data_IF_663507988351
#
_entry.id   IF_663507988351
#
_cell.length_a   1.000
_cell.length_b   1.000
_cell.length_c   1.000
_cell.angle_alpha   90.00
_cell.angle_beta   90.00
_cell.angle_gamma   90.00
#
_symmetry.space_group_name_H-M   'P 1'
#
loop_
_entity.id
_entity.type
_entity.pdbx_description
1 polymer ?
#
# COMPACT_ATOMS: atom_id res chain seq x y z
N UNK A 1 19.85 -2.57 22.55
CA UNK A 1 20.23 -3.26 21.61
C UNK A 1 20.55 -4.98 21.38
N UNK A 2 20.46 -5.66 22.11
CA UNK A 2 20.39 -7.36 22.25
C UNK A 2 18.94 -7.76 22.06
N UNK A 3 18.42 -7.54 22.72
CA UNK A 3 16.98 -7.70 22.81
C UNK A 3 16.14 -7.34 21.34
N UNK A 4 16.14 -6.12 21.31
CA UNK A 4 15.35 -5.56 19.70
C UNK A 4 16.03 -6.59 18.53
N UNK A 5 17.20 -6.65 18.76
CA UNK A 5 17.79 -7.95 17.17
C UNK A 5 16.87 -9.79 17.80
N UNK A 6 16.90 -9.75 18.91
CA UNK A 6 15.98 -10.98 19.46
C UNK A 6 14.52 -10.65 19.21
N UNK A 7 14.05 -9.81 18.83
CA UNK A 7 12.35 -9.51 18.71
C UNK A 7 12.48 -9.35 17.26
N UNK A 8 13.22 -8.73 16.63
CA UNK A 8 13.27 -9.03 14.71
C UNK A 8 13.76 -10.35 14.54
N UNK A 9 14.04 -10.79 15.28
CA UNK A 9 14.45 -12.26 14.71
C UNK A 9 13.77 -13.12 15.05
N UNK A 10 12.76 -13.29 15.81
CA UNK A 10 11.46 -14.10 16.22
C UNK A 10 10.64 -13.67 14.98
N UNK A 11 10.09 -12.28 14.53
CA UNK A 11 8.78 -11.94 14.09
C UNK A 11 9.39 -12.90 12.36
N UNK A 12 10.95 -12.86 12.13
CA UNK A 12 11.30 -13.16 10.63
C UNK A 12 11.28 -14.85 10.65
N UNK A 13 11.24 -15.46 12.09
CA UNK A 13 10.83 -16.79 12.18
C UNK A 13 9.37 -17.41 12.69
N UNK A 14 8.79 -16.50 12.42
CA UNK A 14 7.26 -16.94 12.46
C UNK A 14 7.03 -16.64 10.84
N UNK A 15 7.49 -16.41 10.12
CA UNK A 15 7.45 -16.03 8.37
C UNK A 15 7.84 -17.14 7.87
N UNK A 16 8.71 -17.90 8.16
CA UNK A 16 9.19 -19.12 7.68
C UNK A 16 8.79 -20.47 7.91
N UNK A 17 7.64 -21.01 9.15
CA UNK A 17 6.89 -22.05 9.08
C UNK A 17 5.47 -22.65 8.59
N UNK A 18 5.37 -21.96 7.58
CA UNK A 18 4.20 -22.45 6.71
C UNK A 18 4.37 -22.65 5.24
N UNK A 19 5.78 -23.23 4.85
CA UNK A 19 5.82 -24.56 3.61
C UNK A 19 6.31 -25.79 4.01
N UNK A 20 5.06 -26.73 3.84
CA UNK A 20 5.25 -27.92 3.98
C UNK A 20 5.22 -28.45 2.86
N UNK A 21 6.12 -28.21 1.59
CA UNK A 21 5.79 -29.05 0.34
C UNK A 21 5.75 -30.49 0.72
N UNK A 22 4.28 -31.07 0.16
CA UNK A 22 4.12 -31.96 -0.79
C UNK A 22 4.32 -32.36 -1.45
N UNK A 23 5.12 -33.82 -1.55
CA UNK A 23 5.45 -34.43 -2.75
C UNK A 23 4.16 -34.75 -3.63
N UNK A 24 4.11 -34.83 -4.71
CA UNK A 24 2.95 -35.79 -5.57
C UNK A 24 3.74 -37.25 -5.61
N UNK A 25 2.94 -38.07 -4.91
CA UNK A 25 3.32 -39.36 -5.37
C UNK A 25 2.63 -40.11 -6.47
N UNK A 26 3.60 -40.91 -7.17
CA UNK A 26 3.35 -41.23 -8.29
C UNK A 26 2.22 -42.88 -8.08
N UNK A 27 1.16 -42.47 -9.07
CA UNK A 27 0.58 -43.76 -9.29
C UNK A 27 0.54 -44.79 -10.36
N UNK A 28 0.44 -45.67 -10.37
CA UNK A 28 0.89 -46.68 -11.57
C UNK A 28 0.03 -46.76 -12.59
N UNK A 29 0.21 -46.71 -13.88
CA UNK A 29 -0.24 -47.07 -15.20
C UNK A 29 -1.28 -47.84 -15.35
N UNK A 30 -2.48 -47.99 -15.55
CA UNK A 30 -3.17 -48.83 -16.01
C UNK A 30 -3.68 -48.13 -17.21
N UNK A 31 -3.86 -49.46 -18.75
CA UNK A 31 -4.22 -49.31 -19.55
C UNK A 31 -5.76 -49.79 -19.69
N UNK A 32 -6.34 -49.33 -20.72
CA UNK A 32 -7.16 -49.92 -21.12
C UNK A 32 -8.08 -48.76 -22.14
N UNK A 33 -8.14 -48.89 -23.53
CA UNK A 33 -8.92 -48.38 -24.64
C UNK A 33 -10.34 -48.01 -24.26
N UNK A 34 -11.04 -46.81 -24.94
CA UNK A 34 -12.21 -46.65 -24.88
C UNK A 34 -12.39 -45.35 -25.49
N UNK A 35 -12.41 -45.33 -26.71
CA UNK A 35 -13.10 -43.87 -27.45
C UNK A 35 -14.17 -43.28 -27.06
N UNK A 36 -13.56 -42.11 -26.76
CA UNK A 36 -14.76 -40.87 -26.78
C UNK A 36 -14.36 -39.78 -27.19
N UNK A 37 -15.09 -38.97 -28.41
CA UNK A 37 -14.95 -37.76 -29.16
C UNK A 37 -14.68 -36.67 -28.04
N UNK A 38 -13.15 -36.33 -27.71
CA UNK A 38 -12.87 -35.38 -27.26
C UNK A 38 -13.81 -34.01 -28.27
N UNK A 39 -14.44 -33.32 -27.58
CA UNK A 39 -14.89 -32.24 -27.88
C UNK A 39 -14.12 -31.14 -27.40
N UNK A 40 -12.82 -31.10 -28.51
CA UNK A 40 -12.18 -29.71 -28.42
C UNK A 40 -13.17 -28.72 -28.00
N UNK A 41 -13.00 -28.05 -26.87
CA UNK A 41 -13.48 -26.82 -26.55
C UNK A 41 -12.12 -26.03 -27.02
N UNK A 42 -12.29 -25.16 -28.06
CA UNK A 42 -11.84 -24.58 -29.11
C UNK A 42 -11.26 -23.32 -28.35
N UNK A 43 -10.41 -23.16 -27.01
CA UNK A 43 -9.52 -22.15 -26.50
C UNK A 43 -8.86 -21.15 -27.97
N UNK A 44 -9.83 -20.63 -27.87
CA UNK A 44 -9.61 -19.00 -28.51
C UNK A 44 -8.12 -18.73 -28.33
N UNK A 45 -7.20 -18.77 -28.98
CA UNK A 45 -5.76 -18.32 -28.99
C UNK A 45 -6.40 -16.53 -28.89
N UNK A 46 -6.05 -15.79 -28.39
CA UNK A 46 -6.24 -14.72 -28.08
C UNK A 46 -5.65 -13.37 -29.09
N UNK A 47 -6.21 -13.20 -29.90
CA UNK A 47 -5.51 -12.82 -31.37
C UNK A 47 -4.75 -11.44 -30.93
N UNK A 48 -4.58 -10.69 -29.83
CA UNK A 48 -4.08 -9.71 -29.60
C UNK A 48 -3.28 -9.41 -28.50
N UNK A 49 -2.14 -9.13 -28.03
CA UNK A 49 -1.39 -8.97 -26.69
C UNK A 49 -1.28 -7.38 -26.61
N UNK A 50 -1.37 -6.78 -25.21
CA UNK A 50 -0.81 -5.47 -24.87
C UNK A 50 0.47 -5.91 -24.14
N UNK A 51 0.75 -5.15 -24.08
CA UNK A 51 2.47 -4.53 -23.53
C UNK A 51 2.07 -4.20 -22.07
N UNK A 52 2.11 -4.76 -20.97
CA UNK A 52 2.96 -3.79 -19.84
C UNK A 52 3.99 -3.21 -19.16
N UNK A 53 4.11 -1.83 -19.13
CA UNK A 53 5.69 -1.45 -18.94
C UNK A 53 5.86 -1.46 -17.80
N UNK A 54 6.76 -1.86 -16.87
CA UNK A 54 6.81 -2.38 -15.55
C UNK A 54 8.43 -1.80 -14.57
N UNK A 55 8.82 -1.50 -13.95
CA UNK A 55 10.08 -1.61 -13.20
C UNK A 55 9.63 -2.60 -11.75
N UNK A 56 10.49 -3.79 -12.31
CA UNK A 56 10.68 -4.73 -11.15
C UNK A 56 11.80 -5.74 -10.61
N UNK A 57 12.33 -5.31 -9.65
CA UNK A 57 13.40 -5.97 -9.47
C UNK A 57 13.18 -7.23 -8.27
N UNK A 58 14.06 -8.28 -8.31
CA UNK A 58 13.77 -9.47 -7.36
C UNK A 58 12.69 -10.07 -7.10
N UNK A 59 11.37 -9.14 -7.98
CA UNK A 59 9.97 -9.92 -8.14
C UNK A 59 9.19 -9.40 -7.18
N UNK A 60 9.72 -7.97 -6.75
CA UNK A 60 8.75 -6.88 -5.67
C UNK A 60 7.22 -6.77 -6.28
N UNK A 61 7.27 -6.81 -7.43
CA UNK A 61 5.70 -6.99 -7.83
C UNK A 61 4.78 -7.71 -8.16
N UNK A 62 5.51 -8.99 -7.14
CA UNK A 62 4.76 -10.09 -7.16
C UNK A 62 3.09 -10.19 -7.13
N UNK A 63 2.07 -9.43 -6.24
CA UNK A 63 0.93 -9.27 -6.84
C UNK A 63 0.57 -8.77 -8.18
N UNK A 64 1.64 -7.65 -8.62
CA UNK A 64 1.38 -7.12 -10.27
C UNK A 64 1.15 -8.31 -11.10
N UNK A 65 2.08 -9.37 -11.03
CA UNK A 65 2.46 -10.18 -11.61
C UNK A 65 1.18 -11.33 -11.77
N UNK A 66 1.01 -11.18 -10.32
CA UNK A 66 -0.31 -12.63 -10.16
C UNK A 66 -1.55 -12.53 -11.01
N UNK A 67 -1.94 -10.88 -11.08
CA UNK A 67 -2.59 -9.96 -11.20
C UNK A 67 -2.92 -10.47 -12.69
N UNK A 68 -1.94 -10.04 -13.41
CA UNK A 68 -1.62 -10.55 -14.76
C UNK A 68 -1.85 -11.84 -15.46
N UNK A 69 -1.18 -12.43 -14.29
CA UNK A 69 -1.44 -14.17 -15.01
C UNK A 69 -2.82 -14.61 -14.64
N UNK A 70 -3.55 -14.45 -13.57
CA UNK A 70 -5.25 -14.39 -13.60
C UNK A 70 -5.94 -14.21 -14.51
N UNK A 71 -5.26 -12.66 -15.03
CA UNK A 71 -6.00 -11.62 -16.51
C UNK A 71 -6.02 -12.87 -17.62
N UNK A 72 -4.46 -13.41 -17.80
CA UNK A 72 -4.15 -13.72 -18.80
C UNK A 72 -4.99 -15.22 -18.55
N UNK A 73 -5.11 -16.04 -17.28
CA UNK A 73 -6.05 -17.00 -17.65
C UNK A 73 -7.40 -16.97 -17.87
N UNK A 74 -8.29 -15.81 -17.60
CA UNK A 74 -9.50 -15.92 -17.89
C UNK A 74 -9.63 -15.88 -19.36
N UNK A 75 -10.95 -15.95 -19.12
CA UNK A 75 -11.41 -15.45 -20.99
C UNK A 75 -11.47 -14.12 -21.47
N UNK A 76 -10.86 -13.28 -21.26
CA UNK A 76 -10.25 -11.98 -21.41
C UNK A 76 -9.42 -12.11 -22.96
N UNK A 77 -10.56 -11.15 -24.10
CA UNK A 77 -9.98 -11.26 -25.68
C UNK A 77 -8.95 -10.85 -25.88
N UNK A 78 -8.12 -10.62 -25.10
CA UNK A 78 -6.63 -9.61 -25.20
C UNK A 78 -5.64 -10.47 -24.06
N UNK A 79 -4.11 -10.97 -24.03
CA UNK A 79 -3.06 -11.53 -22.99
C UNK A 79 -2.35 -10.08 -23.20
N UNK A 80 -1.69 -9.76 -21.46
CA UNK A 80 -0.65 -9.10 -21.54
C UNK A 80 0.51 -9.19 -21.23
N UNK A 81 1.20 -9.00 -22.23
CA UNK A 81 2.90 -9.69 -21.54
C UNK A 81 4.17 -8.19 -21.05
N UNK A 82 4.59 -8.85 -20.08
CA UNK A 82 5.58 -7.67 -18.93
C UNK A 82 6.76 -7.38 -20.13
N UNK A 83 6.65 -6.21 -19.92
CA UNK A 83 7.97 -5.24 -20.25
C UNK A 83 8.31 -4.69 -18.80
N UNK A 84 9.38 -5.48 -18.77
CA UNK A 84 10.05 -4.95 -17.38
C UNK A 84 11.47 -4.17 -17.37
N UNK A 85 11.31 -3.20 -17.59
CA UNK A 85 12.42 -2.06 -17.85
C UNK A 85 13.52 -2.47 -16.65
N UNK A 86 13.78 -3.07 -15.67
CA UNK A 86 14.68 -3.58 -14.72
C UNK A 86 15.81 -4.42 -15.38
N UNK A 87 15.47 -5.04 -16.18
CA UNK A 87 16.17 -6.22 -16.84
C UNK A 87 17.16 -5.88 -17.73
N UNK A 88 18.75 -5.79 -17.49
CA UNK A 88 19.72 -5.45 -17.69
C UNK A 88 20.12 -4.13 -16.97
N UNK A 89 19.37 -3.31 -15.85
CA UNK A 89 19.53 -2.23 -15.19
C UNK A 89 20.37 -2.83 -14.03
N UNK A 90 21.45 -1.70 -14.00
CA UNK A 90 22.18 -1.55 -12.70
C UNK A 90 21.68 -1.32 -11.28
N UNK A 91 20.54 -0.35 -11.72
CA UNK A 91 19.90 0.27 -10.53
C UNK A 91 18.59 0.73 -10.56
N UNK A 92 17.64 0.82 -10.13
CA UNK A 92 16.27 1.41 -10.40
C UNK A 92 16.38 2.48 -10.77
N UNK A 93 17.17 3.83 -10.62
CA UNK A 93 17.47 4.79 -11.34
C UNK A 93 17.87 4.94 -12.69
N UNK A 94 18.61 3.87 -13.30
CA UNK A 94 18.80 3.53 -14.78
C UNK A 94 17.55 2.77 -15.22
N UNK A 95 16.49 1.81 -14.56
CA UNK A 95 15.59 1.43 -14.99
C UNK A 95 14.41 2.65 -15.49
N UNK A 96 14.35 3.38 -14.24
CA UNK A 96 13.82 4.80 -14.39
C UNK A 96 13.88 5.99 -15.98
N UNK A 97 15.34 5.83 -16.28
CA UNK A 97 15.92 6.75 -16.88
C UNK A 97 15.70 5.93 -17.87
N UNK A 98 15.85 4.83 -18.62
CA UNK A 98 15.95 4.17 -19.29
C UNK A 98 13.97 4.08 -19.83
N UNK A 99 13.56 3.71 -18.81
CA UNK A 99 11.86 3.71 -19.11
C UNK A 99 11.38 5.43 -19.36
N UNK A 100 12.13 6.18 -18.83
CA UNK A 100 11.38 7.86 -19.32
C UNK A 100 12.16 7.80 -20.85
N UNK A 101 13.15 7.66 -21.06
CA UNK A 101 13.72 8.00 -22.30
C UNK A 101 13.12 7.04 -22.89
N UNK A 102 12.20 6.17 -23.10
CA UNK A 102 12.04 5.38 -24.00
C UNK A 102 10.55 5.78 -24.39
N UNK A 103 9.91 6.20 -22.95
CA UNK A 103 8.38 6.96 -23.46
C UNK A 103 8.52 8.32 -24.05
N UNK A 104 9.67 9.49 -23.61
CA UNK A 104 10.00 10.21 -24.32
C UNK A 104 9.95 10.35 -26.08
N UNK A 105 10.97 9.03 -26.86
CA UNK A 105 11.17 8.81 -27.98
C UNK A 105 9.67 8.39 -28.69
N UNK A 106 8.41 8.40 -27.89
CA UNK A 106 7.42 7.07 -28.47
C UNK A 106 7.56 5.86 -28.33
N UNK A 107 8.21 4.77 -27.71
CA UNK A 107 8.45 3.89 -27.76
C UNK A 107 7.82 3.39 -26.23
N UNK A 108 6.03 3.36 -26.26
CA UNK A 108 5.46 3.49 -25.42
C UNK A 108 5.00 1.85 -25.30
N UNK A 109 4.66 1.35 -24.17
CA UNK A 109 3.56 0.14 -23.78
C UNK A 109 2.19 0.58 -23.66
N UNK A 110 1.90 -0.55 -23.89
CA UNK A 110 -0.12 -0.33 -23.85
C UNK A 110 -0.36 0.22 -22.51
N UNK A 111 -0.02 -0.31 -21.29
CA UNK A 111 -0.08 -0.03 -20.54
C UNK A 111 1.46 0.65 -19.59
N UNK A 112 1.33 0.93 -18.56
CA UNK A 112 2.05 1.22 -17.45
C UNK A 112 1.87 1.15 -15.97
N UNK A 113 3.14 0.67 -15.19
CA UNK A 113 2.71 0.84 -14.13
C UNK A 113 3.37 2.09 -13.34
N UNK A 114 2.34 3.01 -12.99
CA UNK A 114 2.69 3.87 -12.31
C UNK A 114 3.52 3.92 -10.74
N UNK A 115 3.00 3.01 -9.91
CA UNK A 115 3.10 2.82 -8.49
C UNK A 115 4.83 3.45 -7.74
N UNK A 116 5.62 3.35 -8.71
CA UNK A 116 6.84 3.85 -8.55
C UNK A 116 7.04 5.28 -8.76
N UNK A 117 6.18 5.52 -9.58
CA UNK A 117 6.37 7.35 -10.30
C UNK A 117 6.17 8.07 -8.91
N UNK A 118 6.81 9.10 -8.70
CA UNK A 118 6.68 10.05 -7.79
C UNK A 118 5.30 10.99 -8.29
N UNK A 119 4.72 12.04 -7.46
CA UNK A 119 3.68 12.84 -7.93
C UNK A 119 4.14 13.33 -8.78
N UNK A 120 5.68 14.26 -8.76
CA UNK A 120 6.02 15.54 -10.01
C UNK A 120 6.48 14.35 -11.13
N UNK A 121 6.68 13.64 -11.27
CA UNK A 121 6.71 12.15 -12.40
C UNK A 121 5.18 11.93 -13.25
N UNK A 122 4.83 11.56 -11.84
CA UNK A 122 2.65 11.08 -12.93
C UNK A 122 2.51 12.63 -13.55
N UNK A 123 2.26 13.74 -13.11
CA UNK A 123 1.44 14.74 -13.27
C UNK A 123 2.79 15.18 -14.65
N UNK A 124 3.65 15.05 -14.65
CA UNK A 124 4.24 15.55 -15.75
C UNK A 124 3.73 14.23 -17.03
N UNK A 125 3.92 13.05 -16.89
CA UNK A 125 3.75 12.09 -17.79
C UNK A 125 1.92 12.10 -18.10
N UNK A 126 1.06 12.74 -17.30
CA UNK A 126 -0.29 12.90 -17.90
C UNK A 126 -0.01 14.38 -18.86
N UNK A 127 0.26 15.56 -17.96
CA UNK A 127 0.59 16.75 -18.34
C UNK A 127 1.24 16.85 -19.63
N UNK A 128 2.23 16.02 -20.05
CA UNK A 128 3.24 15.60 -21.53
C UNK A 128 2.62 14.43 -22.49
N UNK A 129 1.14 14.30 -21.85
CA UNK A 129 0.37 13.05 -23.51
C UNK A 129 1.00 12.09 -23.00
N UNK A 130 1.95 11.74 -22.26
CA UNK A 130 2.11 9.93 -22.09
C UNK A 130 1.49 9.07 -21.68
N UNK A 131 0.59 9.53 -20.85
CA UNK A 131 -0.24 9.35 -20.35
C UNK A 131 -2.14 9.16 -20.83
N UNK A 132 -3.10 8.62 -21.09
CA UNK A 132 -4.01 8.47 -21.81
C UNK A 132 -5.31 9.28 -21.01
N UNK A 133 -5.97 9.86 -21.07
CA UNK A 133 -7.02 10.02 -19.67
C UNK A 133 -8.15 9.19 -20.46
N UNK A 134 -8.42 8.68 -18.74
CA UNK A 134 -9.26 7.63 -18.47
C UNK A 134 -10.79 7.67 -18.60
N UNK A 135 -11.53 7.82 -19.01
CA UNK A 135 -13.41 7.37 -19.33
C UNK A 135 -13.80 6.73 -19.19
N UNK A 136 -15.15 6.65 -18.73
CA UNK A 136 -15.70 5.06 -18.06
C UNK A 136 -15.34 4.23 -17.14
N UNK A 137 -14.30 4.41 -16.55
CA UNK A 137 -13.83 3.46 -15.31
C UNK A 137 -14.83 3.53 -13.57
N UNK A 138 -15.44 2.40 -13.60
CA UNK A 138 -16.25 2.29 -12.24
C UNK A 138 -15.75 3.16 -11.47
N UNK A 139 -15.78 4.13 -11.25
CA UNK A 139 -15.27 4.71 -9.82
C UNK A 139 -16.39 4.82 -9.06
N UNK A 140 -17.53 4.73 -9.10
CA UNK A 140 -18.27 4.46 -8.14
C UNK A 140 -18.19 3.20 -6.97
N UNK A 141 -17.65 2.35 -7.74
CA UNK A 141 -17.33 1.34 -7.17
C UNK A 141 -16.23 1.02 -6.08
N UNK A 142 -15.21 2.11 -6.25
CA UNK A 142 -13.84 1.85 -6.15
C UNK A 142 -13.95 3.03 -4.50
N UNK A 143 -12.52 2.72 -4.39
CA UNK A 143 -12.17 3.88 -2.93
C UNK A 143 -11.83 5.13 -3.31
N UNK A 144 -12.91 6.11 -2.97
CA UNK A 144 -12.10 7.39 -3.93
C UNK A 144 -11.13 7.84 -3.36
N UNK A 145 -10.61 7.56 -2.19
CA UNK A 145 -9.71 8.00 -1.43
C UNK A 145 -8.07 7.64 -2.10
N UNK A 146 -8.42 6.67 -2.31
CA UNK A 146 -7.28 5.64 -3.45
C UNK A 146 -7.08 6.08 -4.12
N UNK A 147 -8.38 6.83 -5.09
CA UNK A 147 -8.11 7.50 -6.34
C UNK A 147 -7.59 9.06 -6.44
N UNK A 148 -8.04 9.59 -5.31
CA UNK A 148 -7.51 10.86 -5.83
C UNK A 148 -6.39 11.26 -5.93
N UNK A 149 -5.41 10.58 -5.78
CA UNK A 149 -4.16 11.03 -6.42
C UNK A 149 -3.86 10.72 -7.87
N UNK A 150 -4.66 9.86 -8.85
CA UNK A 150 -4.40 9.71 -9.61
C UNK A 150 -5.18 10.19 -10.70
N UNK A 151 -5.75 11.65 -10.47
CA UNK A 151 -6.63 12.89 -11.17
C UNK A 151 -5.06 13.76 -10.99
N UNK A 152 -5.04 14.78 -12.59
CA UNK A 152 -4.21 15.69 -12.62
C UNK A 152 -5.07 16.72 -13.43
N UNK A 153 -5.46 17.58 -12.49
CA UNK A 153 -6.06 19.10 -13.40
C UNK A 153 -7.75 18.60 -13.43
N UNK A 154 -8.11 17.57 -12.60
CA UNK A 154 -9.53 16.91 -12.75
C UNK A 154 -9.73 16.01 -13.29
N UNK A 155 -8.57 15.08 -13.83
CA UNK A 155 -8.63 13.99 -15.19
C UNK A 155 -8.35 12.89 -14.36
N UNK A 156 -9.15 12.06 -14.64
CA UNK A 156 -8.05 10.23 -14.51
C UNK A 156 -7.49 10.25 -14.98
N UNK A 157 -6.11 9.64 -14.79
CA UNK A 157 -5.24 9.17 -15.87
C UNK A 157 -4.37 7.73 -15.78
N UNK A 158 -4.82 7.18 -14.80
CA UNK A 158 -4.26 5.83 -13.91
C UNK A 158 -5.27 5.65 -12.77
N UNK A 159 -5.11 4.46 -12.33
CA UNK A 159 -6.04 3.04 -11.48
C UNK A 159 -5.32 2.79 -10.57
N UNK A 160 -5.65 3.13 -9.37
CA UNK A 160 -5.10 2.05 -8.23
C UNK A 160 -6.12 0.66 -8.34
N UNK A 161 -5.24 -0.67 -8.44
CA UNK A 161 -5.96 -1.71 -8.39
C UNK A 161 -5.99 -2.53 -7.23
N UNK A 162 -4.81 -2.43 -6.77
CA UNK A 162 -4.42 -2.56 -5.40
C UNK A 162 -3.41 -2.17 -4.65
N UNK A 163 -3.33 -1.83 -2.86
CA UNK A 163 -2.99 -1.26 -2.25
C UNK A 163 -2.27 -2.09 -0.89
N UNK A 164 -1.80 -1.43 -0.03
CA UNK A 164 -1.17 -1.86 1.43
C UNK A 164 -1.63 -0.49 2.02
N UNK A 165 -2.64 -0.83 3.30
CA UNK A 165 -2.35 0.37 4.54
C UNK A 165 -0.62 0.64 4.83
N UNK A 166 -0.39 1.76 5.39
CA UNK A 166 0.60 1.66 6.48
C UNK A 166 0.54 3.12 6.95
N UNK A 167 -0.42 1.92 8.10
CA UNK A 167 -1.25 3.02 9.09
C UNK A 167 0.32 3.11 10.36
N UNK A 168 0.02 4.49 11.16
CA UNK A 168 0.22 4.19 12.65
C UNK A 168 -1.15 3.80 13.55
N UNK A 169 -0.31 2.76 14.52
CA UNK A 169 -1.73 2.34 15.55
C UNK A 169 -1.18 2.40 16.65
N UNK A 170 -1.94 2.23 18.13
CA UNK A 170 -1.72 2.33 19.22
C UNK A 170 -2.89 2.20 20.02
N UNK A 171 -2.44 2.07 21.58
CA UNK A 171 -3.80 1.76 22.35
C UNK A 171 -4.91 2.34 22.31
N UNK A 172 -6.15 1.40 21.95
CA UNK A 172 -7.84 1.64 21.60
C UNK A 172 -7.73 2.15 23.25
N UNK A 173 -7.41 2.17 24.36
CA UNK A 173 -8.16 2.35 25.42
C UNK A 173 -8.01 3.89 25.57
N UNK A 174 -6.60 4.46 25.07
CA UNK A 174 -6.38 6.25 25.53
C UNK A 174 -6.50 6.26 23.85
N UNK A 175 -6.87 6.28 22.66
CA UNK A 175 -7.18 6.57 21.24
C UNK A 175 -8.84 6.91 20.90
N UNK A 176 -9.61 5.97 21.50
CA UNK A 176 -10.63 5.67 21.16
C UNK A 176 -11.20 4.77 19.69
N UNK A 177 -11.97 5.08 18.87
CA UNK A 177 -12.19 4.26 18.19
C UNK A 177 -10.92 4.77 16.69
N UNK A 178 -10.92 4.06 15.84
CA UNK A 178 -10.08 4.17 14.70
C UNK A 178 -10.14 5.28 13.75
N UNK A 179 -9.51 6.04 13.79
CA UNK A 179 -9.31 7.62 13.01
C UNK A 179 -9.72 8.68 13.58
N UNK A 180 -10.49 8.48 15.15
CA UNK A 180 -10.76 9.42 15.93
C UNK A 180 -9.62 10.20 16.34
N UNK A 181 -8.82 9.68 16.67
CA UNK A 181 -7.41 10.29 17.16
C UNK A 181 -6.75 10.67 16.26
N UNK A 182 -5.69 11.64 16.31
CA UNK A 182 -5.13 12.40 15.14
C UNK A 182 -3.64 11.67 15.40
N UNK A 183 -2.83 11.72 14.59
CA UNK A 183 -0.97 12.10 15.23
C UNK A 183 -0.66 13.14 15.43
N UNK A 184 -0.90 14.17 15.00
CA UNK A 184 -1.18 15.54 16.01
C UNK A 184 -1.11 15.98 16.44
N UNK A 185 -2.99 15.24 17.22
CA UNK A 185 -3.55 15.21 18.36
C UNK A 185 -2.37 14.54 18.92
N UNK A 186 -1.85 13.40 19.38
CA UNK A 186 -0.25 13.08 19.83
C UNK A 186 0.33 13.98 20.10
N UNK A 187 0.88 13.81 19.17
CA UNK A 187 2.03 15.19 19.31
C UNK A 187 1.84 16.57 20.28
N UNK A 188 0.52 17.19 19.81
CA UNK A 188 0.16 18.49 20.50
C UNK A 188 0.05 18.01 21.80
N UNK A 189 -0.07 16.88 22.59
CA UNK A 189 -0.36 16.36 23.67
C UNK A 189 -2.03 16.54 24.36
N UNK A 190 -2.38 16.49 23.44
CA UNK A 190 -3.85 16.46 23.47
C UNK A 190 -4.21 14.88 24.00
N UNK A 191 -3.81 14.12 23.67
CA UNK A 191 -3.72 12.17 24.21
C UNK A 191 -2.97 12.13 25.40
N UNK A 192 -3.04 11.90 26.79
CA UNK A 192 -2.16 12.13 27.46
C UNK A 192 -1.77 10.66 27.70
N UNK A 193 -0.59 10.39 28.49
CA UNK A 193 0.23 8.97 28.65
C UNK A 193 0.45 7.68 27.08
N UNK A 194 0.40 8.47 26.17
CA UNK A 194 0.76 8.04 25.06
C UNK A 194 1.89 8.34 24.70
N UNK A 195 3.08 7.22 24.19
CA UNK A 195 4.43 7.57 23.56
C UNK A 195 4.48 7.13 21.98
N UNK A 196 5.36 7.46 21.32
CA UNK A 196 5.79 6.68 20.01
C UNK A 196 6.85 5.80 20.46
N UNK A 197 6.91 5.02 19.28
CA UNK A 197 7.58 3.96 19.42
C UNK A 197 9.31 4.31 18.88
N UNK A 198 9.17 5.84 18.30
CA UNK A 198 10.43 6.29 17.87
C UNK A 198 11.07 7.60 18.77
N UNK A 199 12.42 8.10 18.65
CA UNK A 199 12.32 9.52 19.35
C UNK A 199 12.15 10.14 18.06
N UNK A 200 12.16 11.59 18.31
CA UNK A 200 11.63 12.67 17.43
C UNK A 200 12.39 12.81 15.99
N UNK A 201 13.35 12.56 15.70
CA UNK A 201 13.91 12.98 13.95
C UNK A 201 13.42 11.29 13.37
N UNK A 202 13.26 9.93 14.29
CA UNK A 202 12.75 9.16 13.70
C UNK A 202 11.23 9.01 13.44
N UNK A 203 11.02 9.61 14.00
CA UNK A 203 9.11 9.90 14.78
C UNK A 203 8.98 10.80 12.78
N UNK A 204 9.47 12.34 13.02
CA UNK A 204 9.16 13.20 11.94
C UNK A 204 9.63 12.33 10.56
N UNK A 205 10.62 11.44 10.35
CA UNK A 205 10.96 10.94 9.00
C UNK A 205 9.33 9.65 8.65
N UNK A 206 9.20 9.34 9.67
CA UNK A 206 7.97 7.83 9.46
C UNK A 206 6.40 9.56 8.97
N UNK A 207 6.66 10.07 10.01
CA UNK A 207 5.59 11.14 9.97
C UNK A 207 5.53 11.43 8.03
N UNK A 208 6.54 12.07 8.09
CA UNK A 208 6.95 12.56 6.61
C UNK A 208 6.38 11.39 5.56
N UNK A 209 7.24 10.31 5.68
CA UNK A 209 6.71 9.34 4.74
C UNK A 209 5.09 9.10 4.14
N UNK A 210 4.49 8.95 5.29
CA UNK A 210 3.31 9.13 5.34
C UNK A 210 2.15 10.71 4.74
N UNK A 211 3.35 11.56 5.27
CA UNK A 211 2.04 13.37 5.49
C UNK A 211 2.44 14.04 4.05
N UNK A 212 4.16 13.91 3.56
CA UNK A 212 4.85 14.75 3.04
C UNK A 212 4.34 15.38 1.46
N UNK A 213 3.49 14.22 0.88
CA UNK A 213 2.27 14.77 -0.03
C UNK A 213 1.49 15.88 -0.01
N UNK A 214 1.27 16.16 1.08
CA UNK A 214 0.19 16.79 1.60
C UNK A 214 0.30 18.41 1.39
N UNK A 215 1.63 18.51 1.47
CA UNK A 215 2.80 19.83 1.47
C UNK A 215 3.17 20.27 0.34
N UNK A 216 2.69 19.61 -1.08
CA UNK A 216 3.38 19.51 -2.06
C UNK A 216 2.10 19.79 -2.97
N UNK A 217 2.26 20.96 -4.10
CA UNK A 217 1.56 20.92 -5.15
C UNK A 217 2.16 20.91 -6.54
N UNK A 218 2.00 20.47 -7.19
CA UNK A 218 2.39 19.67 -8.69
C UNK A 218 1.90 20.73 -9.47
N UNK A 219 0.62 20.72 -9.32
CA UNK A 219 0.19 21.83 -9.99
C UNK A 219 0.51 23.79 -10.47
N UNK A 220 1.20 24.16 -8.91
CA UNK A 220 1.64 25.04 -8.80
C UNK A 220 3.08 25.48 -8.94
N UNK A 221 3.61 23.83 -8.52
CA UNK A 221 5.04 23.65 -8.07
C UNK A 221 5.37 24.59 -6.77
N UNK A 222 4.79 24.44 -5.96
CA UNK A 222 4.73 24.74 -4.42
C UNK A 222 5.20 24.01 -3.46
N UNK A 223 5.65 24.14 -2.81
CA UNK A 223 5.37 23.45 -1.14
C UNK A 223 5.14 24.45 0.03
N UNK A 224 4.58 23.90 0.99
CA UNK A 224 3.33 24.71 2.12
C UNK A 224 4.13 23.87 3.26
N UNK A 225 5.92 23.75 3.61
CA UNK A 225 6.37 23.39 5.02
C UNK A 225 6.36 24.37 6.14
N UNK A 226 6.41 25.44 5.45
CA UNK A 226 5.92 27.28 6.41
C UNK A 226 4.51 27.07 7.16
N UNK A 227 3.71 26.05 6.76
CA UNK A 227 2.71 26.09 7.29
C UNK A 227 2.47 26.15 8.75
N UNK A 228 1.50 26.46 9.48
CA UNK A 228 1.29 26.22 11.17
C UNK A 228 1.31 24.78 11.26
N UNK A 229 0.75 23.76 10.65
CA UNK A 229 0.78 22.50 10.82
C UNK A 229 1.98 21.78 10.68
N UNK A 230 2.58 22.07 10.07
CA UNK A 230 4.07 21.41 9.66
C UNK A 230 4.99 21.98 11.00
N UNK A 231 5.17 23.23 11.02
CA UNK A 231 5.74 23.84 12.13
C UNK A 231 5.49 23.56 13.81
N UNK A 232 4.08 23.04 13.61
CA UNK A 232 4.03 22.42 15.10
C UNK A 232 4.16 20.66 15.04
N UNK A 233 4.21 20.33 14.10
CA UNK A 233 4.78 18.65 13.58
C UNK A 233 6.30 18.23 14.26
N UNK A 234 7.18 19.76 13.41
CA UNK A 234 8.61 19.52 13.60
C UNK A 234 8.94 20.07 14.95
N UNK A 235 8.03 21.12 15.28
CA UNK A 235 8.46 21.05 16.95
C UNK A 235 8.18 20.08 17.89
N UNK A 236 6.75 19.47 17.68
CA UNK A 236 6.62 18.77 18.51
C UNK A 236 7.81 17.25 18.10
N UNK A 237 7.95 16.79 17.40
CA UNK A 237 9.12 15.65 17.37
C UNK A 237 10.14 16.39 17.61
N UNK A 238 10.91 17.55 18.01
CA UNK A 238 12.13 17.62 18.40
C UNK A 238 12.14 18.25 19.93
N UNK A 239 11.11 18.00 20.83
CA UNK A 239 10.66 18.29 22.17
C UNK A 239 10.71 16.34 22.64
N UNK A 240 10.27 15.28 21.93
CA UNK A 240 10.02 13.81 22.14
C UNK A 240 11.75 13.50 22.34
N UNK A 241 12.22 13.14 23.18
CA UNK A 241 13.27 12.33 23.94
C UNK A 241 13.11 10.80 23.25
N UNK A 242 14.47 10.57 23.15
CA UNK A 242 14.40 8.85 22.42
C UNK A 242 14.59 8.07 23.69
N UNK A 243 13.06 7.64 24.62
CA UNK A 243 12.76 7.02 25.35
C UNK A 243 12.70 5.53 24.93
N UNK A 244 13.44 4.61 26.40
CA UNK A 244 13.19 3.01 25.86
C UNK A 244 11.34 2.98 25.66
N UNK A 245 11.25 2.15 24.21
CA UNK A 245 9.66 2.63 23.84
C UNK A 245 8.73 1.43 24.98
N UNK A 246 7.51 1.60 25.35
CA UNK A 246 6.89 0.92 25.84
C UNK A 246 5.96 -0.56 25.04
N UNK A 247 5.51 -1.10 26.00
CA UNK A 247 4.80 -2.13 24.98
C UNK A 247 3.58 -1.49 24.05
N UNK A 248 3.14 -0.71 24.74
CA UNK A 248 1.74 -0.05 24.09
C UNK A 248 2.10 1.59 23.78
N UNK A 249 3.70 1.24 23.21
CA UNK A 249 3.86 2.66 22.65
C UNK A 249 3.26 2.64 20.96
N UNK A 250 2.71 3.88 20.71
CA UNK A 250 2.42 3.95 18.89
C UNK A 250 3.11 3.53 17.66
N UNK A 251 2.94 2.63 16.88
CA UNK A 251 3.95 2.17 16.10
C UNK A 251 3.24 2.30 14.90
N UNK A 252 4.06 1.67 14.15
CA UNK A 252 3.69 1.84 12.47
C UNK A 252 4.35 0.23 11.97
N UNK A 253 3.24 -0.53 11.26
CA UNK A 253 3.62 -1.24 9.82
C UNK A 253 2.59 -1.56 9.17
N UNK A 254 3.12 -1.88 7.81
CA UNK A 254 2.35 -2.12 6.98
C UNK A 254 1.41 -3.41 6.61
N UNK A 255 -0.05 -2.99 5.99
CA UNK A 255 -0.96 -3.97 6.34
C UNK A 255 -1.36 -4.32 5.18
N UNK A 256 -1.59 -5.81 4.49
CA UNK A 256 -2.09 -5.89 3.48
C UNK A 256 -3.39 -7.21 3.18
N UNK A 257 -3.65 -7.34 4.16
CA UNK A 257 -4.73 -8.33 4.24
C UNK A 257 -5.77 -8.29 5.66
N UNK A 258 -6.80 -8.77 5.24
CA UNK A 258 -7.87 -9.00 7.11
C UNK A 258 -7.23 -9.86 7.95
N UNK A 259 -6.41 -10.74 7.35
CA UNK A 259 -5.62 -11.64 7.94
C UNK A 259 -4.81 -11.40 9.04
N UNK A 260 -3.56 -10.72 8.12
CA UNK A 260 -2.81 -9.14 8.63
C UNK A 260 -3.33 -8.68 10.18
N UNK A 261 -4.53 -7.84 9.57
CA UNK A 261 -4.41 -7.02 10.59
C UNK A 261 -5.44 -8.09 11.76
N UNK A 262 -5.86 -8.84 11.61
CA UNK A 262 -6.15 -10.10 13.02
C UNK A 262 -4.97 -10.28 13.12
N UNK A 263 -4.17 -11.01 12.78
CA UNK A 263 -2.93 -11.37 13.42
C UNK A 263 -2.19 -10.36 14.16
N UNK A 264 -1.92 -9.64 13.57
CA UNK A 264 -1.30 -8.32 14.81
C UNK A 264 -2.10 -7.41 15.52
N UNK A 265 -3.35 -7.41 15.27
CA UNK A 265 -4.76 -7.58 16.89
C UNK A 265 -4.15 -8.74 17.60
N UNK A 266 -3.84 -10.15 17.74
CA UNK A 266 -3.74 -10.90 18.69
C UNK A 266 -2.32 -10.32 19.26
N UNK A 267 -1.24 -10.63 18.03
CA UNK A 267 0.00 -10.15 18.70
C UNK A 267 0.42 -8.67 19.86
N UNK A 268 -0.64 -7.99 19.57
CA UNK A 268 -0.80 -6.93 20.02
C UNK A 268 -1.48 -6.54 21.54
N UNK A 269 -2.74 -8.17 21.65
CA UNK A 269 -3.19 -8.16 22.66
C UNK A 269 -2.28 -9.13 24.06
N UNK A 270 -1.81 -9.72 22.83
CA UNK A 270 -0.36 -10.87 24.00
C UNK A 270 0.13 -10.08 24.89
N UNK A 271 0.69 -8.80 24.32
CA UNK A 271 1.84 -8.18 24.94
C UNK A 271 1.47 -6.83 25.55
N UNK A 272 -0.33 -6.49 25.30
CA UNK A 272 -0.93 -5.58 26.15
C UNK A 272 -1.75 -5.77 27.08
N UNK A 273 -2.57 -6.97 26.53
CA UNK A 273 -3.79 -7.08 27.30
C UNK A 273 -5.20 -6.55 26.37
N UNK A 274 -4.90 -5.23 25.70
CA UNK A 274 -5.84 -4.54 24.82
C UNK A 274 -5.99 -4.56 23.42
N UNK A 275 -6.19 -4.18 22.53
CA UNK A 275 -6.77 -3.86 21.37
C UNK A 275 -5.95 -2.44 20.38
N UNK A 276 -5.49 -2.35 19.55
CA UNK A 276 -5.27 -1.54 19.06
C UNK A 276 -6.04 -0.60 18.27
N UNK A 277 -5.95 0.66 17.91
CA UNK A 277 -6.92 1.50 16.80
C UNK A 277 -5.89 2.22 16.19
N UNK A 278 -6.43 2.25 14.99
CA UNK A 278 -5.27 2.96 13.68
C UNK A 278 -5.99 4.35 14.28
N UNK A 279 -4.50 5.39 14.57
CA UNK A 279 -4.57 6.96 13.99
C UNK A 279 -5.05 7.41 12.97
N UNK A 280 -5.29 8.55 12.32
CA UNK A 280 -5.75 9.22 11.76
C UNK A 280 -4.38 10.27 11.46
N UNK A 281 -3.91 10.78 10.41
CA UNK A 281 -2.67 11.46 10.12
C UNK A 281 -2.76 12.18 10.77
N UNK A 282 -3.70 13.28 10.25
CA UNK A 282 -4.07 15.25 10.65
C UNK A 282 -5.79 14.89 10.94
N UNK A 283 -6.12 16.08 11.25
CA UNK A 283 -7.48 15.67 11.66
C UNK A 283 -8.46 15.94 11.08
N UNK A 284 -8.20 16.28 9.17
CA UNK A 284 -8.88 15.44 8.37
C UNK A 284 -9.36 14.37 8.29
N UNK A 285 -8.36 13.34 8.96
CA UNK A 285 -9.31 11.91 9.21
C UNK A 285 -8.72 10.98 8.75
N UNK A 286 -7.56 11.34 7.27
CA UNK A 286 -6.89 9.80 6.57
C UNK A 286 -6.06 9.30 6.99
N UNK A 287 -5.52 7.91 6.53
CA UNK A 287 -4.88 7.27 6.91
C UNK A 287 -4.12 7.03 5.60
N UNK A 288 -2.66 6.30 5.81
CA UNK A 288 -1.58 6.31 4.75
C UNK A 288 -2.09 5.21 3.90
N UNK A 289 -1.69 5.09 2.76
CA UNK A 289 -1.58 3.81 2.16
C UNK A 289 -0.77 3.88 1.03
N UNK A 290 0.01 2.63 0.72
CA UNK A 290 0.99 2.61 -0.33
C UNK A 290 0.21 2.36 -1.95
N UNK A 291 0.30 2.25 -2.72
CA UNK A 291 -0.01 1.51 -3.95
C UNK A 291 0.72 0.67 -4.21
N UNK A 292 0.22 -0.70 -4.65
CA UNK A 292 1.09 -1.70 -4.92
C UNK A 292 0.61 -2.22 -6.18
N UNK A 293 -0.03 -1.67 -7.64
CA UNK A 293 -0.11 -1.89 -8.28
C UNK A 293 -1.28 -0.44 -8.65
N UNK A 294 -0.55 0.50 -9.64
CA UNK A 294 -1.31 1.60 -10.11
C UNK A 294 -0.68 1.48 -11.87
N UNK A 295 -2.25 1.35 -12.89
CA UNK A 295 -1.85 1.42 -13.73
C UNK A 295 -2.45 2.59 -14.14
N UNK A 296 -2.28 3.26 -15.84
CA UNK A 296 -2.64 3.51 -16.73
C UNK A 296 -2.27 3.48 -18.01
N UNK A 297 -2.70 3.87 -19.25
CA UNK A 297 -2.82 3.20 -20.53
C UNK A 297 -2.35 4.70 -21.08
N UNK A 298 -1.45 4.06 -22.21
CA UNK A 298 0.00 5.25 -22.60
C UNK A 298 -0.99 5.48 -23.89
N UNK A 299 -1.12 7.00 -24.42
CA UNK A 299 -1.34 7.36 -25.21
C UNK A 299 -1.17 7.46 -26.44
N UNK A 300 0.28 6.90 -26.56
CA UNK A 300 0.61 6.34 -27.98
C UNK A 300 0.41 5.32 -28.31
N UNK A 301 -0.03 4.29 -27.14
CA UNK A 301 -0.48 2.65 -28.04
C UNK A 301 -1.69 3.21 -29.47
N UNK A 302 -1.60 2.11 -30.02
CA UNK A 302 -2.43 1.67 -31.11
C UNK A 302 -3.37 0.48 -30.57
N UNK A 303 -3.39 0.53 -28.88
CA UNK A 303 -4.52 -0.37 -28.32
C UNK A 303 -5.15 0.02 -27.56
N UNK A 304 -5.03 1.26 -26.95
CA UNK A 304 -5.81 1.88 -26.27
C UNK A 304 -6.96 1.74 -25.49
N UNK A 305 -8.21 1.60 -26.54
CA UNK A 305 -9.84 1.08 -26.36
C UNK A 305 -9.30 -0.47 -25.34
N UNK A 306 -8.48 -1.73 -26.13
CA UNK A 306 -8.28 -2.90 -25.64
C UNK A 306 -7.69 -2.55 -23.80
N UNK A 307 -6.45 -1.71 -23.93
CA UNK A 307 -6.09 -1.36 -22.98
C UNK A 307 -7.06 -1.05 -21.71
N UNK A 308 -7.47 -0.11 -22.13
CA UNK A 308 -8.41 0.63 -20.84
C UNK A 308 -10.11 -0.09 -20.69
N UNK A 309 -10.16 -1.52 -21.29
CA UNK A 309 -11.38 -2.41 -21.21
C UNK A 309 -10.67 -3.44 -20.32
N UNK A 310 -9.17 -3.51 -20.34
CA UNK A 310 -8.51 -4.81 -20.41
C UNK A 310 -8.12 -4.02 -18.42
N UNK A 311 -8.28 -2.26 -18.31
CA UNK A 311 -8.30 -1.74 -17.00
C UNK A 311 -9.76 -2.22 -16.17
N UNK A 312 -10.66 -1.72 -16.65
CA UNK A 312 -11.99 -2.14 -16.25
C UNK A 312 -12.15 -3.48 -16.04
N UNK A 313 -11.73 -4.44 -16.15
CA UNK A 313 -11.94 -6.23 -16.15
C UNK A 313 -10.99 -6.29 -14.63
N UNK A 314 -9.74 -5.78 -14.93
CA UNK A 314 -8.92 -5.56 -13.79
C UNK A 314 -9.70 -5.05 -12.40
N UNK A 315 -10.61 -4.31 -12.20
CA UNK A 315 -11.42 -3.25 -11.95
C UNK A 315 -12.92 -4.12 -11.14
N UNK A 316 -13.15 -4.80 -12.11
CA UNK A 316 -14.47 -5.96 -11.63
C UNK A 316 -14.30 -6.49 -10.12
N UNK A 317 -15.41 -6.49 -9.49
CA UNK A 317 -15.51 -7.13 -8.34
C UNK A 317 -15.26 -8.58 -8.05
N UNK A 318 -15.33 -9.53 -9.39
CA UNK A 318 -14.77 -11.06 -9.37
C UNK A 318 -13.60 -11.19 -10.04
N UNK A 319 -12.83 -10.49 -10.46
CA UNK A 319 -11.12 -10.12 -10.26
C UNK A 319 -10.79 -10.01 -8.93
N UNK A 320 -11.39 -8.34 -8.60
CA UNK A 320 -10.57 -8.28 -7.58
C UNK A 320 -10.70 -8.81 -5.88
N UNK A 321 -11.45 -9.79 -5.99
CA UNK A 321 -11.80 -10.70 -4.95
C UNK A 321 -10.71 -12.01 -5.38
N UNK A 322 -9.55 -12.14 -6.16
CA UNK A 322 -8.73 -13.01 -6.42
C UNK A 322 -7.12 -12.44 -6.03
N UNK A 323 -7.54 -11.13 -5.10
CA UNK A 323 -6.13 -10.51 -5.42
C UNK A 323 -5.74 -10.93 -3.65
N UNK A 324 -4.78 -11.47 -3.86
CA UNK A 324 -3.83 -12.09 -2.44
C UNK A 324 -2.43 -10.69 -2.42
N UNK A 325 -2.41 -10.86 -0.71
CA UNK A 325 -1.09 -10.05 -0.51
C UNK A 325 -1.29 -8.62 -0.54
N UNK A 326 -2.31 -7.86 -1.03
CA UNK A 326 -2.94 -6.36 -1.09
C UNK A 326 -4.46 -6.68 -0.77
N UNK A 327 -4.76 -4.79 -0.59
CA UNK A 327 -6.38 -4.80 -0.61
C UNK A 327 -6.40 -4.33 -2.06
N UNK A 328 -7.44 -4.92 -2.25
CA UNK A 328 -8.60 -4.29 -3.74
C UNK A 328 -9.01 -3.36 -3.39
N UNK A 329 -9.24 -2.42 -4.37
CA UNK A 329 -10.01 -0.94 -4.42
C UNK A 329 -11.29 -0.96 -4.68
N UNK A 330 -11.67 -2.67 -5.14
CA UNK A 330 -13.20 -2.35 -5.85
C UNK A 330 -14.26 -2.68 -3.73
N UNK A 331 -15.32 -2.00 -3.78
CA UNK A 331 -15.89 -1.83 -2.04
C UNK A 331 -16.82 -3.16 -2.11
N UNK A 332 -17.08 -3.82 -2.77
CA UNK A 332 -17.62 -5.24 -2.88
C UNK A 332 -16.62 -6.17 -2.82
N UNK A 333 -15.71 -6.40 -3.44
CA UNK A 333 -14.21 -7.39 -2.88
C UNK A 333 -13.85 -7.06 -1.62
N UNK A 334 -14.18 -5.89 -1.31
CA UNK A 334 -13.33 -5.91 0.19
C UNK A 334 -14.23 -6.11 1.38
N UNK A 335 -15.19 -6.12 1.03
CA UNK A 335 -16.54 -6.91 1.58
C UNK A 335 -16.87 -7.83 1.73
N UNK A 336 -16.59 -8.48 0.86
CA UNK A 336 -16.59 -10.03 0.52
C UNK A 336 -14.95 -10.89 1.11
N UNK A 337 -13.51 -10.03 1.55
CA UNK A 337 -13.05 -10.40 1.92
C UNK A 337 -12.84 -10.27 3.77
N UNK A 338 -13.57 -9.56 3.81
CA UNK A 338 -13.87 -9.19 5.85
C UNK A 338 -14.91 -10.47 6.04
N UNK A 339 -15.95 -10.74 5.24
CA UNK A 339 -16.70 -12.07 5.73
C UNK A 339 -15.94 -13.30 5.16
N UNK A 340 -15.38 -13.25 4.12
CA UNK A 340 -14.48 -15.06 4.20
C UNK A 340 -13.18 -15.06 5.57
N UNK A 341 -12.73 -14.01 6.05
CA UNK A 341 -11.65 -13.75 7.07
C UNK A 341 -13.13 -13.97 8.16
N UNK A 342 -13.81 -13.55 8.52
CA UNK A 342 -14.73 -13.72 10.08
C UNK A 342 -15.38 -15.61 9.89
N UNK A 343 -15.44 -15.73 8.38
CA UNK A 343 -16.02 -17.34 8.06
C UNK A 343 -14.62 -18.44 8.74
N UNK A 344 -13.38 -18.07 8.15
CA UNK A 344 -12.31 -18.42 8.53
C UNK A 344 -11.75 -18.68 9.55
N UNK A 345 -11.82 -17.76 10.68
CA UNK A 345 -10.94 -17.82 12.12
C UNK A 345 -13.07 -18.81 12.76
N UNK A 346 -14.18 -18.56 12.46
CA UNK A 346 -14.59 -19.44 12.81
C UNK A 346 -14.54 -20.72 12.63
N UNK A 347 -14.31 -21.48 11.29
CA UNK A 347 -14.28 -22.73 11.10
C UNK A 347 -12.61 -23.04 12.20
N UNK A 348 -11.80 -22.67 12.13
CA UNK A 348 -10.61 -22.72 12.87
C UNK A 348 -10.79 -22.48 14.37
N UNK A 349 -11.73 -21.82 14.90
CA UNK A 349 -11.81 -21.68 16.56
C UNK A 349 -12.92 -22.88 16.74
N UNK A 350 -13.74 -23.67 15.76
CA UNK A 350 -14.53 -24.68 16.17
C UNK A 350 -13.48 -25.73 15.84
N UNK A 351 -12.77 -26.16 15.08
CA UNK A 351 -11.41 -26.82 14.51
C UNK A 351 -11.04 -27.18 15.83
N UNK A 352 -10.31 -25.73 16.46
CA UNK A 352 -9.79 -25.63 18.49
C UNK A 352 -10.41 -26.34 19.30
N UNK A 353 -11.94 -26.48 19.11
CA UNK A 353 -12.88 -26.61 20.43
C UNK A 353 -12.56 -28.23 20.16
N UNK A 354 -12.62 -28.67 19.01
CA UNK A 354 -12.81 -30.15 18.48
C UNK A 354 -12.25 -31.03 19.06
N UNK A 355 -10.57 -30.56 18.49
CA UNK A 355 -9.22 -31.68 18.21
C UNK A 355 -9.10 -31.30 20.15
N UNK A 356 -8.85 -30.08 20.73
CA UNK A 356 -8.26 -29.77 22.52
C UNK A 356 -9.23 -29.89 23.28
N UNK A 357 -10.59 -30.06 22.97
CA UNK A 357 -11.53 -30.34 24.22
C UNK A 357 -11.80 -29.43 25.24
N UNK A 358 -11.33 -28.23 25.21
CA UNK A 358 -11.36 -26.92 25.78
C UNK A 358 -10.85 -25.68 25.47
N UNK A 359 -11.24 -24.73 25.17
CA UNK A 359 -10.68 -23.45 25.06
C UNK A 359 -11.26 -22.27 25.72
N UNK A 360 -10.15 -22.18 26.58
CA UNK A 360 -9.78 -21.46 27.51
C UNK A 360 -9.44 -20.16 26.86
N UNK A 361 -10.13 -18.82 26.48
CA UNK A 361 -9.92 -17.59 25.84
C UNK A 361 -8.66 -17.18 26.37
N UNK A 362 -7.61 -17.21 27.60
CA UNK A 362 -6.70 -17.20 27.78
C UNK A 362 -5.77 -17.60 27.33
N UNK A 363 -5.45 -18.92 27.31
CA UNK A 363 -4.54 -20.09 26.73
C UNK A 363 -3.65 -20.26 25.17
N UNK A 364 -4.59 -20.03 24.32
CA UNK A 364 -4.38 -20.11 23.08
C UNK A 364 -4.42 -18.91 22.73
N UNK A 365 -3.11 -17.96 22.55
CA UNK A 365 -2.97 -16.92 21.86
C UNK A 365 -3.58 -16.44 20.58
N UNK A 366 -4.45 -17.50 19.60
CA UNK A 366 -4.96 -17.17 18.05
C UNK A 366 -6.82 -17.08 18.54
N UNK A 367 -7.02 -16.83 19.92
CA UNK A 367 -8.59 -16.82 20.56
C UNK A 367 -8.53 -15.52 21.27
N UNK A 368 -7.69 -14.71 20.97
CA UNK A 368 -7.79 -13.95 22.47
C UNK A 368 -8.61 -12.50 21.89
N UNK A 369 -8.15 -12.51 20.72
CA UNK A 369 -8.85 -11.62 19.42
C UNK A 369 -10.32 -12.14 18.55
N UNK A 370 -10.87 -11.51 18.59
CA UNK A 370 -12.45 -11.98 17.27
C UNK A 370 -12.08 -11.18 15.95
N UNK A 371 -11.84 -11.71 15.31
CA UNK A 371 -12.11 -11.00 14.18
C UNK A 371 -13.77 -10.92 13.70
N UNK A 372 -14.66 -10.31 14.20
CA UNK A 372 -15.96 -10.19 14.03
C UNK A 372 -16.55 -8.76 12.74
N UNK A 373 -17.84 -9.24 13.06
CA UNK A 373 -18.40 -7.68 11.99
C UNK A 373 -18.01 -6.07 12.70
N UNK A 374 -17.56 -6.06 14.09
CA UNK A 374 -17.27 -5.40 14.48
C UNK A 374 -15.57 -4.64 13.92
N UNK A 375 -14.82 -5.87 14.32
CA UNK A 375 -13.71 -5.62 13.44
C UNK A 375 -13.63 -5.61 12.21
N UNK A 376 -14.41 -5.81 11.50
CA UNK A 376 -13.93 -6.08 10.01
C UNK A 376 -14.84 -4.61 9.55
N UNK A 377 -15.74 -3.79 10.37
CA UNK A 377 -16.40 -2.51 10.59
C UNK A 377 -15.69 -1.39 10.45
N UNK A 378 -14.54 -1.56 12.09
CA UNK A 378 -13.59 -1.13 12.42
C UNK A 378 -12.33 -0.51 10.69
N UNK A 379 -12.23 -2.21 10.56
CA UNK A 379 -10.83 -2.10 9.31
C UNK A 379 -11.49 -1.64 8.27
N UNK A 380 -12.87 -1.71 7.83
CA UNK A 380 -13.41 -1.06 6.99
C UNK A 380 -13.66 0.43 6.31
N UNK A 381 -14.10 0.64 7.72
CA UNK A 381 -13.66 2.15 8.00
C UNK A 381 -12.73 3.04 8.05
N UNK A 382 -11.05 2.35 8.25
CA UNK A 382 -9.82 2.22 8.06
C UNK A 382 -9.86 2.55 6.28
N UNK A 383 -9.95 1.67 5.74
CA UNK A 383 -9.79 1.48 4.23
C UNK A 383 -10.60 2.36 3.49
N UNK A 384 -12.03 2.82 3.97
CA UNK A 384 -12.32 4.07 3.33
C UNK A 384 -11.96 5.51 3.11
N UNK A 385 -11.03 5.50 4.35
CA UNK A 385 -10.38 6.91 4.40
C UNK A 385 -8.53 6.60 4.70
N UNK A 386 -8.48 6.08 3.77
CA UNK A 386 -6.81 5.74 3.32
C UNK A 386 -6.59 6.43 1.74
N UNK A 387 -6.53 7.77 2.41
CA UNK A 387 -6.44 9.00 1.38
C UNK A 387 -5.00 9.33 1.42
N UNK A 388 -3.90 9.10 1.84
CA UNK A 388 -2.96 9.86 2.35
C UNK A 388 -1.69 8.99 1.49
N UNK A 389 -1.52 9.00 -0.09
CA UNK A 389 -0.38 8.48 -0.53
C UNK A 389 0.81 7.82 0.28
N UNK A 390 1.26 7.04 0.73
CA UNK A 390 2.92 7.22 1.12
C UNK A 390 4.05 8.00 0.16
N UNK A 391 4.57 8.62 0.45
CA UNK A 391 5.51 10.11 -0.05
C UNK A 391 6.51 8.63 -1.10
N UNK A 392 6.87 8.40 -2.37
CA UNK A 392 7.52 7.69 -2.80
C UNK A 392 8.81 8.60 -2.90
N UNK A 393 8.73 9.65 -3.09
CA UNK A 393 10.14 10.68 -3.17
C UNK A 393 11.36 10.61 -2.20
N UNK A 394 11.97 10.04 -2.43
CA UNK A 394 13.45 9.82 -1.79
C UNK A 394 14.20 11.25 -1.27
N UNK A 395 13.87 11.98 -2.74
CA UNK A 395 14.63 13.08 -2.70
C UNK A 395 13.95 14.60 -1.91
N UNK A 396 12.47 14.57 -1.58
CA UNK A 396 11.89 15.08 -1.00
C UNK A 396 11.66 14.78 0.50
N UNK A 397 12.02 13.14 1.11
CA UNK A 397 12.42 12.98 2.21
C UNK A 397 13.25 13.48 2.47
N UNK A 398 14.62 13.17 2.06
CA UNK A 398 15.83 14.09 2.59
C UNK A 398 16.05 15.37 2.72
N UNK A 399 15.55 16.24 1.52
CA UNK A 399 14.96 17.83 1.67
C UNK A 399 14.75 18.21 3.26
N UNK A 400 13.39 17.31 3.63
CA UNK A 400 12.74 17.43 5.02
C UNK A 400 13.89 17.24 6.00
N UNK A 401 14.42 15.91 5.86
CA UNK A 401 15.25 15.80 6.93
C UNK A 401 16.60 16.08 7.38
N UNK A 402 17.27 16.53 6.04
CA UNK A 402 18.57 17.44 6.07
C UNK A 402 18.27 18.83 6.65
N UNK A 403 17.25 19.21 6.56
CA UNK A 403 17.04 20.57 7.13
C UNK A 403 16.24 20.50 8.80
N UNK A 404 15.38 19.57 8.83
CA UNK A 404 15.00 19.13 10.43
C UNK A 404 16.45 18.71 11.09
N UNK A 405 17.10 18.24 10.71
CA UNK A 405 18.78 18.03 11.82
C UNK A 405 19.11 18.95 11.69
N UNK A 406 19.06 19.88 11.01
CA UNK A 406 19.67 21.62 11.43
C UNK A 406 19.15 22.17 12.12
N UNK A 407 17.85 22.27 12.33
CA UNK A 407 16.47 22.63 14.08
C UNK A 407 16.83 21.63 14.56
N UNK A 408 16.76 20.27 14.79
CA UNK A 408 17.29 19.63 15.66
C UNK A 408 18.57 20.10 16.83
N UNK A 409 19.69 19.96 15.91
CA UNK A 409 20.87 20.46 16.54
C UNK A 409 21.04 22.07 16.69
N UNK A 410 19.66 22.59 16.80
CA UNK A 410 20.05 23.89 17.48
C UNK A 410 20.72 25.19 16.08
N UNK A 411 21.25 24.52 15.16
CA UNK A 411 21.94 25.34 13.87
C UNK A 411 20.64 26.47 12.99
N UNK A 412 19.65 26.27 13.13
CA UNK A 412 17.92 27.05 12.72
C UNK A 412 17.11 26.51 13.26
N UNK A 413 15.98 28.28 13.55
CA UNK A 413 15.31 28.01 13.88
C UNK A 413 14.15 26.89 13.39
N UNK A 414 12.83 26.54 13.47
CA UNK A 414 12.02 25.67 13.01
C UNK A 414 11.23 26.24 11.45
N UNK A 415 11.77 27.87 12.04
CA UNK A 415 10.81 28.48 10.48
C UNK A 415 12.23 28.97 9.88
N UNK A 416 12.89 28.85 10.00
CA UNK A 416 14.62 28.99 9.23
C UNK A 416 14.11 27.79 8.33
N UNK A 417 14.49 26.53 8.86
CA UNK A 417 14.30 25.11 8.66
C UNK A 417 13.13 24.87 7.41
N UNK A 418 11.86 25.39 7.27
CA UNK A 418 10.75 25.10 6.56
C UNK A 418 10.95 25.87 5.61
N UNK A 419 11.40 26.96 5.74
CA UNK A 419 11.82 27.92 4.52
C UNK A 419 13.24 27.47 3.56
N UNK A 420 13.75 27.06 3.80
CA UNK A 420 14.48 25.93 3.24
C UNK A 420 14.06 25.24 2.50
N UNK A 421 13.02 24.30 2.98
CA UNK A 421 12.17 22.88 2.84
C UNK A 421 11.38 23.14 1.65
N UNK A 422 10.67 24.34 1.73
CA UNK A 422 10.14 24.82 0.66
C UNK A 422 10.50 25.08 -0.66
N UNK A 423 11.37 25.90 -0.66
CA UNK A 423 12.37 26.54 -1.36
C UNK A 423 12.90 25.72 -2.46
N UNK A 424 13.52 24.21 -1.39
CA UNK A 424 14.04 23.04 -2.14
C UNK A 424 13.27 22.26 -2.89
N UNK A 425 12.21 22.01 -2.07
CA UNK A 425 11.13 21.20 -2.70
C UNK A 425 10.15 21.64 -3.97
N UNK A 426 10.13 22.49 -4.10
CA UNK A 426 9.65 23.57 -4.92
C UNK A 426 10.49 23.74 -6.23
N UNK A 427 11.82 23.89 -6.15
CA UNK A 427 13.07 23.55 -7.32
C UNK A 427 12.48 22.66 -7.72
N UNK A 428 12.91 20.97 -6.44
CA UNK A 428 13.03 19.69 -7.18
C UNK A 428 11.74 19.82 -8.05
N UNK A 429 10.56 19.89 -7.24
CA UNK A 429 9.67 19.38 -8.54
C UNK A 429 8.96 20.39 -9.52
N UNK A 430 9.52 21.59 -9.86
CA UNK A 430 9.65 22.27 -11.15
C UNK A 430 10.81 21.93 -12.29
N UNK A 431 11.95 20.98 -11.71
CA UNK A 431 12.73 20.27 -12.33
C UNK A 431 12.43 18.81 -12.46
N UNK A 432 11.74 18.74 -12.19
CA UNK A 432 10.98 16.90 -11.98
C UNK A 432 9.78 16.80 -13.24
N UNK A 433 8.72 17.90 -13.10
CA UNK A 433 7.90 18.21 -14.33
C UNK A 433 8.27 19.01 -15.13
#
# INVERSE_FOLDING_TARGET
MKRCLIFMLLLCLLLTACRKQTQPEQLPAAETAGSQTETESDVQTPEQTLTLGMIDFDTEKSVLRSMIQNYNFSSAPVRIEILNYADGAESRADAVTRMTTELLAGNVPDLLDCSDLSGAQYAGYAKNGILLPLDGMPEAELLSGILKPCYVDGTLYSVVGAFALDPLFGPAEKLGASLETSVEDVLCGAVPDVSFFWGGEDLLSVYCRHAAEQYLDYDTQTASFESEKFLNILTACAAISSAAPAPDSIMQQPMHSAAMYRSMQISWYQQTGGVFRVLALDSDGGTAYQPVLQLGVCAGSAMREAAAEALRNMLREDFQQAIADAFPVNRAALRELMQKEIKAQRAERQTAIREEGRVEVGEAGDLAFLFDEAAADDLMNVLEHADCRSCGNQEILKIILDEADAYFKGRKTAQEAAQVMDRRAALFIAEAG
#
